data_IF_883053116353
#
_entry.id   IF_883053116353
#
_cell.length_a   1.000
_cell.length_b   1.000
_cell.length_c   1.000
_cell.angle_alpha   90.00
_cell.angle_beta   90.00
_cell.angle_gamma   90.00
#
_symmetry.space_group_name_H-M   'P 1'
#
loop_
_entity.id
_entity.type
_entity.pdbx_description
1 polymer ?
#
# COMPACT_ATOMS: atom_id res chain seq x y z
N UNK A 1 -22.86 -12.15 -10.08
CA UNK A 1 -22.06 -11.86 -10.37
C UNK A 1 -21.95 -10.12 -10.40
N UNK A 2 -21.22 -9.14 -9.62
CA UNK A 2 -21.54 -7.93 -9.72
C UNK A 2 -20.76 -7.45 -11.32
N UNK A 3 -21.81 -6.38 -11.79
CA UNK A 3 -21.29 -5.85 -13.26
C UNK A 3 -20.70 -4.83 -13.37
N UNK A 4 -19.14 -5.46 -13.97
CA UNK A 4 -17.85 -4.37 -13.61
C UNK A 4 -18.46 -3.56 -14.13
N UNK A 5 -17.26 -2.28 -14.07
CA UNK A 5 -17.77 -0.86 -14.57
C UNK A 5 -17.46 -0.77 -16.45
N UNK A 6 -18.05 -0.37 -17.16
CA UNK A 6 -17.74 -0.59 -18.55
C UNK A 6 -17.27 0.77 -19.10
N UNK A 7 -16.81 1.48 -18.26
CA UNK A 7 -15.91 2.75 -18.66
C UNK A 7 -14.89 3.36 -18.02
N UNK A 8 -14.23 3.63 -19.08
CA UNK A 8 -12.77 3.94 -18.51
C UNK A 8 -13.12 5.14 -17.67
N UNK A 9 -12.32 5.90 -16.62
CA UNK A 9 -12.36 6.90 -16.02
C UNK A 9 -11.04 7.40 -15.52
N UNK A 10 -10.86 8.97 -16.08
CA UNK A 10 -9.61 9.63 -15.57
C UNK A 10 -9.94 10.76 -14.21
N UNK A 11 -9.10 10.93 -13.52
CA UNK A 11 -9.65 12.20 -12.66
C UNK A 11 -8.14 12.80 -11.92
N UNK A 12 -8.73 14.18 -11.51
CA UNK A 12 -7.45 14.94 -10.85
C UNK A 12 -8.05 15.25 -9.42
N UNK A 13 -6.99 14.64 -8.53
CA UNK A 13 -7.25 15.12 -7.10
C UNK A 13 -6.71 16.13 -6.92
N UNK A 14 -6.90 16.81 -6.05
CA UNK A 14 -6.54 18.20 -5.62
C UNK A 14 -6.84 17.87 -3.86
N UNK A 15 -5.48 18.28 -2.88
CA UNK A 15 -5.80 17.80 -1.47
C UNK A 15 -4.67 18.86 -0.86
N UNK A 16 -4.78 19.17 0.19
CA UNK A 16 -3.67 19.96 0.76
C UNK A 16 -3.86 19.57 2.25
N UNK A 17 -2.56 20.24 2.76
CA UNK A 17 -1.50 19.82 3.82
C UNK A 17 -1.56 20.81 4.92
N UNK A 18 -1.78 21.66 6.11
CA UNK A 18 -1.32 22.99 6.86
C UNK A 18 -0.71 22.08 8.16
N UNK A 19 0.53 22.48 8.84
CA UNK A 19 1.12 22.37 9.88
C UNK A 19 1.42 20.70 10.07
N UNK A 20 1.25 20.28 8.68
CA UNK A 20 1.76 18.46 8.88
C UNK A 20 2.25 17.91 8.09
N UNK A 21 3.13 16.52 8.38
CA UNK A 21 3.82 15.64 7.32
C UNK A 21 2.64 14.82 6.70
N UNK A 22 2.37 15.11 5.53
CA UNK A 22 1.38 13.97 4.61
C UNK A 22 2.24 12.84 4.19
N UNK A 23 3.29 12.83 3.66
CA UNK A 23 4.16 11.60 3.71
C UNK A 23 5.74 11.80 3.98
N UNK A 24 5.57 10.78 5.70
CA UNK A 24 7.34 11.11 5.68
C UNK A 24 7.77 9.70 5.38
N UNK A 25 9.19 9.79 4.99
CA UNK A 25 9.76 8.72 4.70
C UNK A 25 10.89 8.59 5.79
N UNK A 26 10.78 6.85 5.91
CA UNK A 26 11.60 6.32 7.10
C UNK A 26 13.14 6.50 6.66
N UNK A 27 13.58 6.30 5.76
CA UNK A 27 15.12 6.22 5.39
C UNK A 27 15.63 7.42 5.64
N UNK A 28 14.81 8.87 5.88
CA UNK A 28 15.29 10.11 6.13
C UNK A 28 14.78 10.33 7.84
N UNK A 29 14.74 9.65 8.34
CA UNK A 29 14.29 10.41 9.82
C UNK A 29 12.55 10.95 9.91
N UNK A 30 11.88 10.51 9.16
CA UNK A 30 10.30 10.42 8.70
C UNK A 30 10.33 12.11 7.91
N UNK A 31 11.25 12.89 7.44
CA UNK A 31 11.71 13.92 6.76
C UNK A 31 9.85 14.13 5.78
N UNK A 32 9.31 15.06 5.67
CA UNK A 32 8.39 15.08 4.19
C UNK A 32 9.02 14.73 3.26
N UNK A 33 8.10 13.90 2.04
CA UNK A 33 9.25 13.84 0.71
C UNK A 33 9.49 14.75 0.20
N UNK A 34 10.39 15.13 -0.77
CA UNK A 34 10.47 16.06 -1.65
C UNK A 34 11.63 16.06 -2.74
N UNK A 35 11.03 16.38 -3.83
CA UNK A 35 12.02 16.49 -4.94
C UNK A 35 12.89 16.95 -4.72
N UNK A 36 14.65 16.33 -4.68
CA UNK A 36 15.77 17.39 -4.67
C UNK A 36 16.03 18.55 -5.60
N UNK A 37 15.29 17.93 -6.57
CA UNK A 37 16.09 19.05 -7.55
C UNK A 37 15.29 20.30 -7.55
N UNK A 38 13.82 20.07 -7.46
CA UNK A 38 12.79 21.11 -7.77
C UNK A 38 12.14 21.82 -6.52
N UNK A 39 12.67 20.72 -5.83
CA UNK A 39 12.15 21.32 -4.16
C UNK A 39 10.36 21.30 -3.82
N UNK A 40 9.82 20.23 -4.80
CA UNK A 40 7.94 19.88 -4.80
C UNK A 40 8.36 19.46 -3.67
N UNK A 41 7.05 19.08 -2.81
CA UNK A 41 6.52 18.17 -1.97
C UNK A 41 6.50 16.88 -2.78
N UNK A 42 6.35 15.46 -2.46
CA UNK A 42 5.70 13.96 -3.09
C UNK A 42 4.96 13.79 -1.82
N UNK A 43 4.01 13.09 -2.45
CA UNK A 43 2.90 12.37 -1.41
C UNK A 43 2.87 10.56 -2.35
N UNK A 44 3.33 9.54 -1.99
CA UNK A 44 3.10 8.50 -2.96
C UNK A 44 1.85 8.13 -3.14
N UNK A 45 1.58 7.27 -4.22
CA UNK A 45 0.41 6.80 -4.41
C UNK A 45 0.02 5.71 -3.60
N UNK A 46 1.27 4.41 -2.96
CA UNK A 46 0.73 3.67 -1.98
C UNK A 46 0.35 4.07 -0.24
N UNK A 47 0.51 5.59 -0.45
CA UNK A 47 0.21 6.81 0.94
C UNK A 47 -1.27 7.18 0.73
N UNK A 48 -1.48 7.33 -0.53
CA UNK A 48 -3.18 7.54 -0.53
C UNK A 48 -4.10 6.14 -0.59
N UNK A 49 -3.61 5.28 -1.29
CA UNK A 49 -4.35 4.08 -1.57
C UNK A 49 -4.21 3.53 0.14
N UNK A 50 -3.32 3.97 1.33
CA UNK A 50 -3.76 3.54 2.40
C UNK A 50 -4.73 3.89 3.17
N UNK A 51 -5.15 5.42 3.00
CA UNK A 51 -6.12 5.85 3.40
C UNK A 51 -7.23 5.68 2.93
N UNK A 52 -7.54 5.39 1.21
CA UNK A 52 -8.61 4.60 0.70
C UNK A 52 -8.84 3.36 1.90
N UNK A 53 -7.90 2.36 1.83
CA UNK A 53 -8.11 1.44 2.77
C UNK A 53 -8.74 1.68 3.83
N UNK A 54 -7.85 2.42 4.67
CA UNK A 54 -8.76 3.13 6.01
C UNK A 54 -9.78 3.24 5.98
N UNK A 55 -10.25 3.95 4.78
CA UNK A 55 -11.69 4.69 4.84
C UNK A 55 -13.06 3.51 4.54
N UNK A 56 -12.42 2.64 3.45
CA UNK A 56 -13.02 1.78 3.03
C UNK A 56 -13.47 0.54 4.42
N UNK A 57 -12.11 0.06 5.67
CA UNK A 57 -12.53 -0.64 5.80
C UNK A 57 -13.50 0.06 7.53
N UNK A 58 -13.40 1.84 7.60
CA UNK A 58 -13.95 2.56 8.13
C UNK A 58 -15.68 1.99 7.77
N UNK A 59 -15.96 2.60 6.99
CA UNK A 59 -16.99 2.46 6.19
C UNK A 59 -18.00 1.09 6.25
N UNK A 60 -16.95 -0.01 6.03
CA UNK A 60 -17.77 -1.40 5.20
C UNK A 60 -17.77 -2.14 6.41
N UNK A 61 -16.59 -1.80 7.46
CA UNK A 61 -16.80 -2.50 8.96
C UNK A 61 -17.34 -4.13 8.81
N UNK A 62 -16.06 -4.76 7.75
CA UNK A 62 -16.09 -6.21 7.54
C UNK A 62 -17.17 -6.72 6.80
N UNK A 63 -17.82 -5.52 6.28
CA UNK A 63 -19.28 -6.25 4.82
C UNK A 63 -18.35 -7.09 3.93
N UNK A 64 -19.44 -8.58 3.49
CA UNK A 64 -18.72 -9.17 2.40
C UNK A 64 -18.28 -8.99 1.54
N UNK A 65 -16.93 -9.45 1.02
CA UNK A 65 -16.36 -8.36 -0.17
C UNK A 65 -15.49 -7.20 -0.09
N UNK A 66 -15.68 -6.66 1.06
CA UNK A 66 -15.23 -5.26 1.50
C UNK A 66 -14.11 -5.33 2.76
N UNK A 67 -13.59 -6.87 2.76
CA UNK A 67 -11.78 -6.81 3.77
C UNK A 67 -11.23 -6.41 2.69
N UNK A 68 -10.15 -5.81 3.72
CA UNK A 68 -8.89 -5.17 3.30
C UNK A 68 -7.64 -6.37 3.81
N UNK A 69 -6.79 -6.67 2.63
CA UNK A 69 -5.63 -7.70 2.61
C UNK A 69 -4.57 -6.86 2.94
N UNK A 70 -4.38 -5.87 2.72
CA UNK A 70 -3.20 -5.08 3.04
C UNK A 70 -3.45 -3.59 4.31
N UNK A 71 -4.12 -4.89 5.29
CA UNK A 71 -4.46 -4.02 6.84
C UNK A 71 -3.36 -3.87 7.99
N UNK A 72 -3.32 -2.86 8.68
CA UNK A 72 -2.70 -3.03 9.61
C UNK A 72 -2.52 -4.35 10.97
N UNK A 73 -1.28 -5.03 11.54
CA UNK A 73 -0.83 -6.37 11.97
C UNK A 73 -1.48 -7.40 11.30
N UNK A 74 -1.95 -7.46 9.84
CA UNK A 74 -2.37 -8.71 8.74
C UNK A 74 -0.81 -9.29 8.79
N UNK A 75 -1.19 -10.93 8.69
CA UNK A 75 -0.27 -12.08 8.23
C UNK A 75 -0.93 -12.58 7.47
N UNK A 76 -0.34 -11.80 5.90
CA UNK A 76 -1.21 -11.95 4.66
C UNK A 76 -1.36 -13.62 4.09
N UNK A 77 0.28 -14.51 4.20
CA UNK A 77 -0.30 -15.79 4.19
C UNK A 77 -1.53 -16.25 4.51
N UNK A 78 -1.94 -15.95 6.15
CA UNK A 78 -3.50 -16.62 6.35
C UNK A 78 -4.44 -16.16 5.45
N UNK A 79 -4.51 -15.18 4.90
CA UNK A 79 -6.18 -15.15 3.45
C UNK A 79 -5.65 -15.72 2.54
N UNK A 80 -4.39 -16.33 2.29
CA UNK A 80 -3.96 -16.84 0.85
C UNK A 80 -4.67 -18.50 1.28
N UNK A 81 -4.20 -18.98 2.21
CA UNK A 81 -4.57 -20.58 3.31
C UNK A 81 -6.09 -20.68 3.23
N UNK A 82 -6.31 -19.47 3.75
CA UNK A 82 -8.27 -19.17 4.01
C UNK A 82 -8.93 -19.27 2.88
N UNK A 83 -8.65 -18.64 1.52
CA UNK A 83 -8.83 -18.80 0.38
C UNK A 83 -8.83 -19.70 -0.41
N UNK A 84 -8.04 -20.72 -0.51
CA UNK A 84 -7.82 -21.93 -0.64
C UNK A 84 -8.92 -23.04 0.32
N UNK A 85 -8.78 -22.86 1.28
CA UNK A 85 -9.67 -23.10 2.35
C UNK A 85 -11.41 -23.34 2.26
N UNK A 86 -12.11 -22.08 1.66
CA UNK A 86 -12.84 -21.49 1.43
C UNK A 86 -13.46 -22.19 -0.15
N UNK A 87 -12.27 -22.76 -0.57
CA UNK A 87 -12.87 -23.07 -2.28
C UNK A 87 -12.76 -24.47 -1.97
N UNK A 88 -12.28 -25.36 -1.20
CA UNK A 88 -12.66 -26.79 -0.93
C UNK A 88 -11.10 -27.30 -1.06
N UNK A 89 -9.81 -26.56 -1.67
CA UNK A 89 -8.80 -27.00 -2.16
C UNK A 89 -7.97 -27.20 -0.79
N UNK A 90 -7.14 -28.52 -1.24
CA UNK A 90 -6.01 -29.43 -0.03
C UNK A 90 -5.45 -29.10 -0.92
N UNK A 91 -4.57 -28.25 0.28
CA UNK A 91 -2.94 -27.89 0.00
C UNK A 91 -2.14 -29.00 0.73
N UNK A 92 -0.85 -29.00 0.80
CA UNK A 92 0.41 -29.72 1.27
C UNK A 92 -0.01 -28.96 3.18
N UNK A 93 0.69 -29.79 4.35
CA UNK A 93 0.77 -29.25 5.30
C UNK A 93 1.76 -28.94 5.79
N UNK A 94 1.81 -27.26 6.31
CA UNK A 94 3.23 -26.21 6.42
C UNK A 94 4.19 -27.46 7.83
N UNK A 95 5.62 -27.57 7.48
CA UNK A 95 6.13 -27.90 8.71
C UNK A 95 6.82 -27.06 8.95
N UNK A 96 7.19 -27.28 10.68
CA UNK A 96 7.93 -26.23 11.51
C UNK A 96 8.89 -26.96 11.97
N UNK A 97 9.98 -27.00 11.75
CA UNK A 97 11.07 -27.44 12.62
C UNK A 97 12.04 -26.56 13.52
N UNK A 98 12.60 -26.74 14.44
CA UNK A 98 13.36 -25.94 15.61
C UNK A 98 14.61 -26.32 14.77
N UNK A 99 15.57 -25.45 14.38
CA UNK A 99 17.26 -25.35 14.31
C UNK A 99 18.13 -24.60 14.76
N UNK A 100 19.61 -24.46 14.54
CA UNK A 100 20.64 -23.91 15.42
C UNK A 100 20.85 -22.53 14.98
N UNK A 101 21.42 -21.79 15.51
CA UNK A 101 22.08 -20.78 15.30
C UNK A 101 22.66 -20.90 14.34
N UNK A 102 23.63 -21.48 14.03
CA UNK A 102 24.67 -21.18 12.92
C UNK A 102 23.70 -21.83 11.74
N UNK A 103 22.77 -22.51 11.78
CA UNK A 103 22.34 -23.03 10.58
C UNK A 103 21.07 -21.33 10.24
N UNK A 104 20.67 -21.07 11.18
CA UNK A 104 20.04 -19.57 10.92
C UNK A 104 21.04 -18.64 9.91
N UNK A 105 21.69 -18.49 11.24
CA UNK A 105 23.09 -17.43 9.99
C UNK A 105 23.69 -18.04 8.97
N UNK A 106 23.90 -19.36 8.73
CA UNK A 106 23.94 -19.38 7.10
C UNK A 106 23.26 -19.10 6.52
N UNK A 107 21.89 -19.36 6.57
CA UNK A 107 20.93 -19.33 5.33
C UNK A 107 20.62 -17.58 5.55
N UNK A 108 20.75 -17.04 6.26
CA UNK A 108 20.51 -15.63 6.36
C UNK A 108 21.90 -15.06 5.49
N UNK A 109 22.74 -15.59 5.26
CA UNK A 109 23.90 -15.46 4.08
C UNK A 109 23.66 -15.38 3.31
N UNK A 110 23.38 -17.11 3.11
CA UNK A 110 23.30 -17.46 1.26
C UNK A 110 22.06 -17.40 0.82
N UNK A 111 21.26 -16.46 1.50
CA UNK A 111 19.72 -16.66 0.85
C UNK A 111 18.87 -17.60 1.51
N UNK A 112 17.52 -17.68 1.87
CA UNK A 112 16.58 -18.72 1.66
C UNK A 112 15.50 -19.35 0.57
N UNK A 113 15.73 -20.74 0.37
CA UNK A 113 15.08 -21.02 -1.05
C UNK A 113 13.95 -20.81 -0.97
N UNK A 114 13.31 -20.94 -1.93
CA UNK A 114 12.16 -20.69 -2.47
C UNK A 114 10.91 -21.79 -1.49
N UNK A 115 10.08 -21.22 -1.16
CA UNK A 115 9.10 -21.91 -0.29
C UNK A 115 9.94 -22.65 1.20
N UNK A 116 11.02 -21.60 1.80
CA UNK A 116 11.34 -21.89 3.18
C UNK A 116 11.78 -20.63 3.51
N UNK A 117 10.87 -20.67 5.02
CA UNK A 117 11.21 -19.18 5.86
C UNK A 117 11.63 -19.74 7.16
N UNK A 118 12.75 -18.79 7.36
CA UNK A 118 13.76 -19.14 9.08
C UNK A 118 13.06 -17.93 9.83
N UNK A 119 12.67 -18.13 11.44
CA UNK A 119 12.18 -17.31 12.09
C UNK A 119 13.18 -17.38 13.31
N UNK A 120 13.49 -16.23 13.98
CA UNK A 120 14.15 -16.22 15.60
C UNK A 120 13.11 -15.69 16.28
N UNK A 121 13.14 -15.99 17.61
CA UNK A 121 12.95 -15.80 18.32
C UNK A 121 14.14 -15.36 19.70
N UNK A 122 14.43 -14.14 19.72
CA UNK A 122 15.69 -13.78 20.20
C UNK A 122 15.75 -13.60 21.63
N UNK A 123 14.29 -13.69 22.58
CA UNK A 123 13.68 -13.42 24.10
C UNK A 123 14.25 -14.83 24.70
N UNK A 124 13.75 -16.06 23.67
CA UNK A 124 14.02 -17.29 23.89
C UNK A 124 15.00 -18.31 22.75
N UNK A 125 15.74 -17.63 22.58
CA UNK A 125 16.91 -18.06 21.73
C UNK A 125 16.46 -19.62 21.26
N UNK A 126 15.15 -19.38 20.40
CA UNK A 126 14.87 -20.29 19.35
C UNK A 126 14.88 -20.00 18.22
N UNK A 127 15.28 -20.70 17.00
CA UNK A 127 15.26 -20.92 15.64
C UNK A 127 14.72 -21.62 15.04
N UNK A 128 13.67 -21.15 14.31
CA UNK A 128 12.28 -22.00 13.23
C UNK A 128 12.88 -22.18 12.13
N UNK A 129 12.50 -23.43 11.06
CA UNK A 129 12.46 -23.66 9.67
C UNK A 129 11.36 -23.69 9.92
N UNK A 130 10.60 -23.50 8.65
CA UNK A 130 9.24 -23.95 8.17
C UNK A 130 9.20 -23.73 6.85
N UNK A 131 9.14 -25.08 6.54
CA UNK A 131 8.60 -25.29 4.80
C UNK A 131 7.73 -24.70 4.51
N UNK A 132 6.65 -24.17 3.28
CA UNK A 132 5.54 -24.02 3.32
C UNK A 132 4.99 -25.33 2.52
N UNK A 133 3.15 -25.10 2.49
CA UNK A 133 2.31 -25.94 2.40
C UNK A 133 2.21 -26.53 1.02
N UNK A 134 2.86 -25.30 0.40
CA UNK A 134 2.69 -25.48 -1.40
C UNK A 134 4.16 -25.54 -1.98
N UNK A 135 5.09 -25.65 -0.95
CA UNK A 135 6.73 -25.65 -1.73
C UNK A 135 6.92 -26.78 -2.60
N UNK A 136 7.78 -26.22 -3.23
CA UNK A 136 8.07 -26.79 -4.53
C UNK A 136 9.73 -27.78 -4.05
N UNK A 137 9.40 -29.12 -3.80
CA UNK A 137 10.40 -30.04 -3.38
C UNK A 137 11.52 -29.77 -4.76
N UNK A 138 11.32 -30.47 -5.66
CA UNK A 138 12.62 -29.72 -7.04
C UNK A 138 12.90 -28.82 -6.67
N UNK A 139 12.34 -27.21 -6.85
CA UNK A 139 13.26 -26.12 -6.38
C UNK A 139 14.24 -26.01 -5.54
N UNK A 140 13.80 -26.49 -4.28
CA UNK A 140 14.84 -26.43 -3.21
C UNK A 140 15.63 -27.35 -3.48
N UNK A 141 15.44 -28.49 -4.15
CA UNK A 141 16.72 -29.13 -4.18
C UNK A 141 17.49 -29.01 -5.26
N UNK A 142 17.09 -28.18 -6.54
CA UNK A 142 17.73 -27.14 -7.32
C UNK A 142 18.84 -26.09 -6.85
N UNK A 143 18.16 -25.26 -5.84
CA UNK A 143 19.08 -24.36 -4.93
C UNK A 143 19.65 -24.66 -3.98
N UNK A 144 19.63 -26.40 -3.44
CA UNK A 144 20.78 -26.91 -2.72
C UNK A 144 21.92 -27.49 -3.99
N UNK A 145 21.84 -27.60 -5.13
CA UNK A 145 22.54 -27.65 -6.08
C UNK A 145 23.22 -26.69 -6.35
N UNK A 146 22.76 -25.50 -6.53
CA UNK A 146 23.37 -24.25 -7.34
C UNK A 146 24.27 -23.81 -5.94
N UNK A 147 23.75 -23.33 -4.71
CA UNK A 147 24.49 -22.32 -3.89
C UNK A 147 25.57 -23.62 -2.75
N UNK A 148 25.29 -25.03 -2.96
CA UNK A 148 26.32 -25.90 -2.25
C UNK A 148 26.18 -25.29 -0.98
N UNK A 149 25.66 -25.23 0.42
CA UNK A 149 25.32 -24.58 1.28
C UNK A 149 26.38 -25.82 2.38
N UNK A 150 27.14 -25.50 3.43
CA UNK A 150 27.63 -26.90 4.37
C UNK A 150 26.63 -28.15 4.96
N UNK A 151 27.61 -28.41 5.06
CA UNK A 151 26.22 -30.40 5.22
C UNK A 151 25.26 -29.95 6.42
N UNK A 152 25.59 -29.32 7.97
CA UNK A 152 24.63 -28.72 8.49
C UNK A 152 23.01 -28.07 7.80
N UNK A 153 23.33 -27.04 7.36
CA UNK A 153 22.13 -26.75 6.52
C UNK A 153 21.52 -27.25 5.56
N UNK A 154 22.47 -28.47 4.97
CA UNK A 154 22.16 -29.11 3.52
C UNK A 154 20.89 -30.36 4.75
N UNK A 155 21.85 -30.89 5.63
CA UNK A 155 20.91 -31.91 6.53
C UNK A 155 19.57 -31.43 6.99
N UNK A 156 19.34 -30.51 7.28
CA UNK A 156 18.22 -29.68 7.91
C UNK A 156 17.23 -29.79 7.06
N UNK A 157 17.95 -28.89 6.36
CA UNK A 157 16.72 -28.90 5.18
C UNK A 157 16.28 -29.98 4.94
N UNK A 158 17.12 -30.89 3.97
CA UNK A 158 16.60 -32.02 3.31
C UNK A 158 15.46 -33.11 4.52
N UNK A 159 15.95 -32.91 5.88
CA UNK A 159 14.89 -33.39 7.07
C UNK A 159 13.72 -33.02 7.04
N UNK A 160 13.44 -31.48 7.15
CA UNK A 160 12.48 -30.99 6.90
C UNK A 160 11.63 -31.19 5.55
N UNK A 161 12.27 -31.54 4.32
CA UNK A 161 11.79 -31.74 3.42
C UNK A 161 10.98 -33.24 3.04
N UNK A 162 11.96 -34.14 3.74
CA UNK A 162 11.04 -35.53 3.88
C UNK A 162 9.87 -35.62 4.93
N UNK A 163 9.77 -34.90 5.76
CA UNK A 163 8.54 -34.82 7.25
C UNK A 163 7.22 -34.14 6.44
N UNK A 164 7.73 -32.98 5.44
CA UNK A 164 6.82 -31.69 4.89
C UNK A 164 5.88 -32.38 3.99
N UNK A 165 5.05 -32.47 4.23
CA UNK A 165 3.44 -32.78 3.01
C UNK A 165 3.30 -31.57 1.95
N UNK A 166 4.18 -30.99 0.67
CA UNK A 166 3.77 -30.31 0.24
C UNK A 166 3.30 -30.63 -0.86
N UNK A 167 2.05 -29.55 -1.23
CA UNK A 167 1.17 -29.79 -2.70
C UNK A 167 1.50 -28.18 -3.24
N UNK A 168 1.90 -28.41 -4.78
CA UNK A 168 2.05 -27.00 -5.36
C UNK A 168 0.47 -27.12 -5.76
N UNK A 169 -0.10 -26.07 -5.75
CA UNK A 169 -1.70 -25.73 -6.74
C UNK A 169 -1.27 -25.63 -7.81
N UNK A 170 -2.14 -26.31 -8.74
CA UNK A 170 -2.58 -26.45 -9.91
C UNK A 170 -2.40 -24.84 -10.85
N UNK A 171 -2.30 -24.77 -11.90
CA UNK A 171 -2.84 -23.44 -12.56
C UNK A 171 -3.71 -22.91 -12.43
N UNK A 172 -5.13 -23.95 -12.55
CA UNK A 172 -6.20 -23.34 -12.49
C UNK A 172 -6.12 -23.46 -11.15
N UNK A 173 -6.13 -24.04 -9.85
CA UNK A 173 -6.27 -23.48 -8.55
C UNK A 173 -5.47 -22.33 -8.42
N UNK A 174 -4.71 -21.95 -8.60
CA UNK A 174 -4.18 -20.14 -8.50
C UNK A 174 -5.20 -19.69 -9.20
N UNK A 175 -5.82 -19.58 -10.02
CA UNK A 175 -6.71 -18.69 -10.89
C UNK A 175 -7.81 -18.74 -10.26
N UNK A 176 -8.63 -19.70 -9.42
CA UNK A 176 -9.80 -19.73 -8.58
C UNK A 176 -8.98 -19.01 -7.20
N UNK A 177 -8.23 -19.03 -6.65
CA UNK A 177 -7.34 -18.74 -5.85
C UNK A 177 -7.26 -16.76 -6.00
N UNK A 178 -6.79 -16.68 -6.80
CA UNK A 178 -6.82 -15.22 -7.50
C UNK A 178 -8.04 -14.39 -7.50
N UNK A 179 -9.48 -15.49 -8.08
CA UNK A 179 -10.63 -15.38 -8.07
C UNK A 179 -11.10 -14.28 -6.53
N UNK A 180 -11.10 -15.45 -5.77
CA UNK A 180 -11.69 -15.92 -4.47
C UNK A 180 -10.74 -14.58 -3.74
N UNK A 181 -9.16 -14.22 -4.10
CA UNK A 181 -8.75 -12.90 -3.43
C UNK A 181 -9.41 -11.61 -3.74
N UNK A 182 -9.48 -11.62 -4.94
CA UNK A 182 -10.64 -10.73 -5.84
C UNK A 182 -11.71 -10.31 -5.06
N UNK A 183 -12.74 -11.43 -4.64
CA UNK A 183 -14.20 -11.53 -4.66
C UNK A 183 -14.07 -11.21 -3.44
N UNK A 184 -13.46 -11.64 -1.99
CA UNK A 184 -13.19 -10.94 -0.47
C UNK A 184 -12.54 -9.64 -0.57
N UNK A 185 -11.81 -9.00 -0.69
CA UNK A 185 -10.97 -8.28 -0.75
C UNK A 185 -10.75 -7.05 -1.84
N UNK A 186 -11.25 -5.73 -1.07
CA UNK A 186 -11.51 -4.63 -2.08
C UNK A 186 -10.63 -4.08 -2.31
N UNK A 187 -9.59 -4.13 -1.80
CA UNK A 187 -8.18 -3.00 -2.47
C UNK A 187 -7.27 -4.30 -3.11
N UNK A 188 -7.48 -5.78 -3.17
CA UNK A 188 -7.16 -6.71 -4.45
C UNK A 188 -7.92 -6.26 -5.48
N UNK A 189 -8.88 -6.28 -5.49
CA UNK A 189 -10.05 -6.06 -6.58
C UNK A 189 -9.83 -4.43 -7.08
N UNK A 190 -9.34 -3.50 -6.27
CA UNK A 190 -9.60 -2.27 -6.95
C UNK A 190 -7.89 -1.69 -7.42
N UNK A 191 -6.47 -2.34 -6.19
CA UNK A 191 -5.47 -1.40 -7.03
C UNK A 191 -4.81 -2.87 -7.55
N UNK A 192 -4.98 -4.17 -6.95
CA UNK A 192 -4.31 -5.18 -7.44
C UNK A 192 -3.32 -5.32 -6.02
N UNK A 193 -2.53 -6.55 -6.39
CA UNK A 193 -1.38 -6.90 -5.66
C UNK A 193 -0.95 -8.26 -6.12
N UNK A 194 0.64 -8.70 -5.68
CA UNK A 194 1.52 -9.53 -5.92
C UNK A 194 0.70 -10.82 -4.75
N UNK A 195 0.15 -11.66 -4.97
CA UNK A 195 -0.23 -12.63 -4.56
C UNK A 195 0.92 -14.00 -4.41
N UNK A 196 1.76 -13.97 -4.50
CA UNK A 196 3.19 -14.89 -4.50
C UNK A 196 3.71 -14.42 -3.39
N UNK A 197 3.46 -15.07 -2.38
CA UNK A 197 4.35 -15.19 -0.74
C UNK A 197 5.37 -16.17 -0.95
N UNK A 198 6.06 -16.03 -0.70
CA UNK A 198 7.31 -17.52 0.14
C UNK A 198 6.85 -18.47 0.48
N UNK A 199 6.22 -17.82 1.32
CA UNK A 199 5.27 -18.81 2.90
C UNK A 199 3.77 -18.96 2.81
N UNK A 200 3.23 -18.86 1.44
CA UNK A 200 1.99 -19.20 1.30
C UNK A 200 1.46 -19.63 0.14
N UNK A 201 0.25 -20.10 -0.28
CA UNK A 201 -0.11 -20.96 -1.56
C UNK A 201 -0.10 -19.78 -2.19
N UNK A 202 0.21 -19.47 -3.53
CA UNK A 202 0.05 -18.79 -4.25
C UNK A 202 -1.20 -18.72 -5.46
N UNK A 203 -1.70 -17.37 -5.03
CA UNK A 203 -2.67 -17.02 -5.38
C UNK A 203 -2.44 -15.65 -6.96
N UNK A 204 -1.04 -15.84 -7.59
CA UNK A 204 -1.07 -15.43 -8.68
C UNK A 204 -0.59 -13.69 -8.23
N UNK A 205 -0.95 -13.00 -10.10
CA UNK A 205 -0.61 -11.73 -8.84
C UNK A 205 -1.98 -10.77 -10.30
N UNK A 206 -2.50 -10.01 -9.31
CA UNK A 206 -3.74 -9.07 -10.16
C UNK A 206 -3.04 -7.51 -10.08
N UNK A 207 -3.60 -7.04 -11.62
CA UNK A 207 -3.36 -5.75 -12.09
C UNK A 207 -5.18 -5.40 -11.93
N UNK A 208 -5.03 -4.32 -10.63
CA UNK A 208 -6.25 -3.40 -10.27
C UNK A 208 -6.36 -2.49 -11.28
N UNK A 209 -7.66 -2.32 -11.28
CA UNK A 209 -8.46 -1.23 -12.37
C UNK A 209 -7.93 -0.17 -11.72
N UNK A 210 -7.50 0.53 -10.76
CA UNK A 210 -7.36 2.05 -10.35
C UNK A 210 -5.79 2.45 -10.29
N UNK A 211 -5.41 3.09 -11.04
CA UNK A 211 -4.16 3.26 -10.46
C UNK A 211 -3.43 5.26 -10.15
N UNK A 212 -2.98 5.15 -9.23
CA UNK A 212 -2.80 6.84 -8.68
C UNK A 212 -0.97 7.05 -9.51
N UNK A 213 -0.89 8.52 -9.55
CA UNK A 213 0.40 8.73 -9.77
C UNK A 213 0.69 9.11 -8.40
N UNK A 214 2.26 9.46 -8.09
CA UNK A 214 2.71 10.22 -6.96
C UNK A 214 1.86 11.62 -7.33
N UNK A 215 1.49 11.96 -5.92
CA UNK A 215 1.19 13.34 -6.18
C UNK A 215 2.36 14.52 -5.93
N UNK A 216 2.40 15.16 -6.17
CA UNK A 216 3.29 16.66 -6.42
C UNK A 216 2.53 17.91 -5.62
N UNK A 217 3.40 18.59 -4.81
CA UNK A 217 2.98 19.84 -4.65
C UNK A 217 2.55 21.00 -5.62
N UNK A 218 2.00 21.87 -5.72
CA UNK A 218 1.91 22.56 -6.53
C UNK A 218 2.79 24.03 -6.89
N UNK A 219 3.63 24.35 -5.67
CA UNK A 219 4.36 25.32 -5.33
C UNK A 219 5.38 24.43 -4.59
N UNK A 220 6.99 24.73 -4.18
CA UNK A 220 8.01 24.19 -3.79
C UNK A 220 7.83 24.01 -1.90
N UNK A 221 8.13 23.21 -1.16
CA UNK A 221 8.06 22.99 0.10
C UNK A 221 9.08 23.20 1.25
N UNK A 222 8.87 23.73 2.44
CA UNK A 222 10.75 23.78 3.23
C UNK A 222 9.92 23.59 4.25
N UNK A 223 10.25 22.16 5.00
CA UNK A 223 9.59 21.36 5.84
C UNK A 223 10.22 22.01 6.82
N UNK A 224 9.81 21.81 8.04
CA UNK A 224 9.66 23.22 9.08
C UNK A 224 10.48 21.47 10.23
N UNK A 225 11.53 21.60 10.57
CA UNK A 225 12.06 21.11 11.77
C UNK A 225 11.39 21.06 13.44
N UNK A 226 10.89 20.78 14.08
CA UNK A 226 10.72 21.09 15.34
C UNK A 226 10.94 20.35 16.57
N UNK A 227 11.64 20.76 17.29
CA UNK A 227 12.04 19.87 18.68
C UNK A 227 10.88 19.76 19.75
N UNK A 228 10.55 18.56 20.31
CA UNK A 228 9.31 18.38 21.46
C UNK A 228 10.11 17.16 22.31
N UNK A 229 9.87 17.91 23.45
CA UNK A 229 9.97 17.52 25.26
C UNK A 229 8.92 16.71 25.59
N UNK A 230 8.61 15.70 26.05
CA UNK A 230 8.08 14.93 26.54
C UNK A 230 8.31 14.84 28.12
N UNK A 231 7.50 15.17 29.09
CA UNK A 231 7.72 15.59 30.22
C UNK A 231 7.68 14.24 31.18
N UNK A 232 8.48 13.11 30.71
CA UNK A 232 8.25 11.96 31.18
C UNK A 232 9.34 10.82 30.43
N UNK A 233 9.89 10.08 31.31
CA UNK A 233 11.03 9.25 30.78
C UNK A 233 10.18 7.66 31.11
N UNK A 234 10.64 6.58 30.09
CA UNK A 234 10.16 5.82 29.87
C UNK A 234 10.43 4.35 31.06
N UNK A 235 11.72 4.71 31.41
CA UNK A 235 12.03 3.88 32.79
C UNK A 235 12.75 4.30 34.09
N UNK A 236 12.93 3.31 34.91
CA UNK A 236 13.19 4.43 35.98
C UNK A 236 14.97 3.98 35.82
N UNK A 237 15.69 3.45 34.92
CA UNK A 237 17.19 3.92 34.86
C UNK A 237 17.21 5.30 33.94
N UNK A 238 16.32 5.23 33.10
CA UNK A 238 16.33 6.64 32.73
C UNK A 238 15.93 8.36 33.23
N UNK A 239 15.11 7.83 34.23
CA UNK A 239 14.69 8.41 35.17
C UNK A 239 15.94 8.90 36.68
N UNK A 240 16.97 7.89 36.51
CA UNK A 240 17.89 8.32 37.83
C UNK A 240 19.30 8.91 37.27
N UNK A 241 19.12 8.32 35.73
CA UNK A 241 20.31 9.00 35.07
C UNK A 241 20.19 10.93 34.74
N UNK A 242 19.08 11.07 34.81
CA UNK A 242 18.76 12.31 34.37
C UNK A 242 18.42 13.48 35.90
N UNK A 243 18.62 12.52 37.11
CA UNK A 243 18.41 12.75 38.65
C UNK A 243 17.33 13.74 38.56
N UNK A 244 16.24 13.16 38.25
CA UNK A 244 14.47 13.73 38.36
C UNK A 244 14.52 14.81 37.58
N UNK A 245 15.16 15.21 36.27
CA UNK A 245 14.54 16.15 35.43
C UNK A 245 13.65 15.30 34.25
N UNK A 246 13.62 13.67 34.02
CA UNK A 246 12.10 13.05 33.80
C UNK A 246 12.22 13.68 32.09
N UNK A 247 13.09 13.93 31.34
CA UNK A 247 12.49 14.50 30.24
C UNK A 247 12.90 13.72 28.79
N UNK A 248 12.49 13.54 27.74
CA UNK A 248 12.82 13.13 26.65
C UNK A 248 12.69 14.02 25.79
N UNK A 249 13.53 14.08 24.88
CA UNK A 249 13.43 14.95 23.42
C UNK A 249 12.96 14.11 22.06
N UNK A 250 12.20 14.66 21.31
CA UNK A 250 11.99 14.48 20.07
C UNK A 250 12.01 15.50 18.82
N UNK A 251 11.79 14.68 17.99
CA UNK A 251 11.74 15.81 16.54
C UNK A 251 10.57 15.54 15.78
N UNK A 252 10.02 17.18 15.48
CA UNK A 252 8.31 17.01 14.66
C UNK A 252 8.88 17.65 12.97
N UNK A 253 8.26 17.07 12.05
CA UNK A 253 8.60 17.29 10.73
C UNK A 253 7.40 17.96 10.43
N UNK A 254 7.30 19.49 9.90
CA UNK A 254 5.66 19.76 9.25
C UNK A 254 6.59 20.73 8.27
N UNK A 255 5.10 20.33 7.03
CA UNK A 255 5.18 21.03 6.02
C UNK A 255 4.03 22.88 6.72
N UNK A 256 4.39 23.81 6.38
CA UNK A 256 3.46 24.37 7.09
C UNK A 256 2.44 24.61 6.41
N UNK A 257 2.20 24.38 4.85
CA UNK A 257 1.04 24.60 3.82
C UNK A 257 1.89 24.00 2.53
N UNK A 258 1.02 22.89 1.88
CA UNK A 258 1.10 22.90 0.40
C UNK A 258 0.18 22.07 -0.41
N UNK A 259 -0.36 22.68 -1.44
CA UNK A 259 -1.59 21.97 -2.04
C UNK A 259 -1.00 21.16 -2.65
N UNK A 260 -1.52 19.79 -3.15
CA UNK A 260 -0.75 18.76 -3.89
C UNK A 260 -2.19 18.40 -4.94
N UNK A 261 -1.51 18.02 -5.89
CA UNK A 261 -1.88 17.63 -7.74
C UNK A 261 -1.68 15.53 -7.48
N UNK A 262 -2.47 15.16 -7.33
CA UNK A 262 -2.58 14.05 -7.76
C UNK A 262 -3.39 13.33 -9.62
N UNK A 263 -2.92 12.61 -10.17
CA UNK A 263 -3.81 11.82 -11.08
C UNK A 263 -3.89 10.78 -10.66
N UNK A 264 -5.31 10.31 -11.77
CA UNK A 264 -5.35 8.91 -11.60
C UNK A 264 -6.56 8.32 -12.32
N UNK A 265 -6.46 7.00 -12.68
CA UNK A 265 -6.90 6.23 -13.95
C UNK A 265 -7.25 4.94 -13.41
N UNK A 266 -8.60 5.23 -13.79
CA UNK A 266 -9.88 3.78 -14.11
C UNK A 266 -9.95 2.86 -14.96
N UNK A 267 -9.21 1.63 -15.02
CA UNK A 267 -9.44 0.98 -16.61
C UNK A 267 -10.74 -0.36 -16.39
N UNK A 268 -11.32 0.18 -17.40
CA UNK A 268 -12.81 -1.13 -17.25
C UNK A 268 -12.09 -2.68 -17.71
N UNK A 269 -11.60 -2.57 -18.82
CA UNK A 269 -10.75 -3.57 -19.13
C UNK A 269 -9.94 -4.53 -17.81
N UNK A 270 -9.60 -3.49 -16.98
CA UNK A 270 -8.76 -4.40 -15.84
C UNK A 270 -9.89 -5.13 -14.75
N UNK A 271 -11.26 -3.54 -14.66
CA UNK A 271 -12.17 -4.15 -14.03
C UNK A 271 -13.14 -5.05 -14.03
N UNK A 272 -12.92 -5.49 -15.01
CA UNK A 272 -13.53 -6.93 -16.30
C UNK A 272 -13.13 -8.22 -14.81
N UNK A 273 -11.58 -8.22 -15.14
CA UNK A 273 -10.46 -8.95 -14.79
C UNK A 273 -11.15 -9.16 -13.28
N UNK A 274 -11.17 -7.96 -12.26
CA UNK A 274 -10.66 -7.99 -11.09
C UNK A 274 -12.50 -8.28 -10.15
N UNK A 275 -13.27 -8.19 -11.13
CA UNK A 275 -15.01 -7.82 -10.41
C UNK A 275 -15.38 -6.52 -9.66
N UNK A 276 -14.21 -5.61 -10.13
CA UNK A 276 -14.53 -4.21 -9.65
C UNK A 276 -15.76 -2.96 -10.63
N UNK A 277 -16.93 -3.69 -9.78
CA UNK A 277 -17.75 -2.77 -10.10
C UNK A 277 -18.80 -1.29 -9.51
N UNK A 278 -19.83 -1.23 -9.75
CA UNK A 278 -19.98 0.32 -9.74
C UNK A 278 -20.42 0.66 -8.45
N UNK A 279 -19.94 -0.28 -7.47
CA UNK A 279 -20.57 -0.13 -5.93
C UNK A 279 -19.07 0.45 -5.20
N UNK A 280 -18.11 -0.65 -5.21
CA UNK A 280 -16.31 -0.43 -5.28
C UNK A 280 -16.00 1.13 -5.79
N UNK A 281 -16.45 1.56 -6.89
CA UNK A 281 -15.94 3.00 -7.82
C UNK A 281 -16.48 3.89 -6.63
N UNK A 282 -17.82 3.70 -6.42
CA UNK A 282 -18.65 4.63 -5.86
C UNK A 282 -18.22 4.80 -4.37
N UNK A 283 -17.60 3.75 -3.81
CA UNK A 283 -16.80 3.63 -2.50
C UNK A 283 -15.42 4.55 -2.73
N UNK A 284 -15.24 3.92 -3.74
CA UNK A 284 -13.66 5.06 -3.98
C UNK A 284 -13.67 6.16 -4.30
N UNK A 285 -14.32 6.55 -4.61
CA UNK A 285 -14.69 8.80 -4.76
C UNK A 285 -15.30 9.20 -3.43
N UNK A 286 -15.64 8.26 -2.76
CA UNK A 286 -16.62 9.02 -1.63
C UNK A 286 -15.15 8.44 -0.55
N UNK A 287 -14.42 7.74 -0.35
CA UNK A 287 -12.61 7.77 0.06
C UNK A 287 -11.99 8.92 -0.23
N UNK A 288 -11.77 8.93 -1.67
CA UNK A 288 -10.74 10.29 -1.71
C UNK A 288 -11.77 11.69 -1.50
N UNK A 289 -13.04 11.67 -1.45
CA UNK A 289 -13.49 12.97 -1.13
C UNK A 289 -13.53 13.08 0.79
N UNK A 290 -13.45 11.83 1.48
CA UNK A 290 -13.63 12.23 3.06
C UNK A 290 -12.28 11.10 3.49
N UNK A 291 -11.18 10.50 3.20
CA UNK A 291 -10.36 9.91 3.40
C UNK A 291 -9.49 10.81 4.70
N UNK A 292 -9.37 12.07 4.32
CA UNK A 292 -8.46 12.50 5.21
C UNK A 292 -9.17 12.89 6.78
N UNK A 293 -10.70 13.37 6.51
CA UNK A 293 -11.47 13.22 7.82
C UNK A 293 -11.60 12.29 9.19
N UNK A 294 -10.84 10.87 8.79
CA UNK A 294 -10.88 9.96 9.81
C UNK A 294 -9.24 10.06 9.85
N UNK A 295 -8.48 10.10 9.04
CA UNK A 295 -7.03 10.31 9.20
C UNK A 295 -6.28 11.44 10.27
N UNK A 296 -6.68 11.64 11.50
CA UNK A 296 -6.20 12.62 12.01
C UNK A 296 -4.83 12.07 12.56
N UNK A 297 -4.01 12.38 12.78
CA UNK A 297 -3.01 12.02 14.37
C UNK A 297 -1.96 13.46 14.37
N UNK A 298 -1.12 13.43 15.04
CA UNK A 298 -0.19 14.31 15.45
C UNK A 298 0.85 14.73 14.86
N UNK A 299 0.83 14.08 13.70
CA UNK A 299 1.78 14.21 12.87
C UNK A 299 1.41 14.50 11.14
N UNK A 300 0.33 14.88 10.94
CA UNK A 300 -0.96 14.74 9.99
C UNK A 300 -1.12 16.53 9.82
N UNK A 301 -1.14 16.83 10.83
CA UNK A 301 -1.96 18.51 11.13
C UNK A 301 -3.45 18.23 10.59
N UNK A 302 -3.45 19.71 9.42
CA UNK A 302 -4.63 19.23 8.60
C UNK A 302 -4.33 19.19 7.28
N UNK A 303 -5.52 17.85 6.95
CA UNK A 303 -5.19 17.30 5.80
C UNK A 303 -6.73 17.50 4.86
N UNK A 304 -7.05 18.03 3.68
CA UNK A 304 -8.61 18.08 3.43
C UNK A 304 -8.38 17.86 1.62
N UNK A 305 -9.28 17.43 1.46
CA UNK A 305 -9.44 16.59 -0.19
C UNK A 305 -10.30 18.18 -0.46
N UNK A 306 -9.48 19.23 -1.41
CA UNK A 306 -9.88 20.47 -2.05
C UNK A 306 -10.32 20.17 -3.59
N UNK A 307 -10.49 19.46 -4.08
CA UNK A 307 -11.06 19.24 -5.49
C UNK A 307 -10.69 17.74 -6.02
N UNK A 308 -11.94 17.21 -6.53
CA UNK A 308 -12.17 15.72 -7.28
C UNK A 308 -12.78 16.21 -8.74
N UNK A 309 -11.98 15.55 -9.51
CA UNK A 309 -12.54 16.13 -10.84
C UNK A 309 -12.57 15.37 -11.50
N UNK A 310 -13.19 14.17 -12.13
CA UNK A 310 -13.55 12.97 -12.76
C UNK A 310 -14.21 13.38 -13.83
N UNK A 311 -13.06 12.23 -15.09
CA UNK A 311 -13.83 12.76 -16.80
C UNK A 311 -14.02 10.97 -17.04
N UNK A 312 -15.41 10.91 -17.14
CA UNK A 312 -15.54 9.61 -17.36
C UNK A 312 -16.05 9.54 -18.71
N UNK A 313 -15.15 8.62 -19.84
CA UNK A 313 -15.17 8.27 -21.07
C UNK A 313 -16.48 7.47 -21.62
N UNK A 314 -17.39 7.67 -22.42
CA UNK A 314 -18.01 6.46 -23.01
C UNK A 314 -17.92 5.14 -23.61
N UNK A 315 -16.47 5.02 -23.48
CA UNK A 315 -16.06 3.87 -23.64
C UNK A 315 -15.01 3.33 -23.20
N UNK A 316 -15.01 1.78 -22.95
CA UNK A 316 -13.97 1.03 -22.25
C UNK A 316 -12.60 1.19 -22.25
N UNK A 317 -11.96 1.86 -23.57
CA UNK A 317 -10.70 1.94 -23.79
C UNK A 317 -10.17 3.61 -23.57
N UNK A 318 -11.24 4.70 -23.74
CA UNK A 318 -11.33 5.71 -23.19
C UNK A 318 -11.17 6.62 -24.62
N UNK A 319 -12.14 7.70 -24.67
CA UNK A 319 -12.00 8.47 -26.30
C UNK A 319 -11.36 9.46 -26.09
N UNK A 320 -10.44 9.91 -25.16
CA UNK A 320 -9.56 10.73 -25.37
C UNK A 320 -8.03 10.30 -24.30
N UNK A 321 -6.87 11.12 -24.80
CA UNK A 321 -5.67 10.55 -24.17
C UNK A 321 -5.88 11.49 -22.86
N UNK A 322 -5.31 11.02 -21.94
CA UNK A 322 -5.73 11.24 -20.31
C UNK A 322 -5.17 13.17 -19.99
N UNK A 323 -3.99 12.81 -20.57
CA UNK A 323 -2.89 13.99 -20.54
C UNK A 323 -3.41 15.20 -21.10
N UNK A 324 -4.17 15.27 -21.49
CA UNK A 324 -4.86 16.50 -22.63
C UNK A 324 -6.92 16.65 -21.87
N UNK A 325 -7.02 16.01 -20.73
CA UNK A 325 -8.18 16.24 -20.00
C UNK A 325 -7.16 16.72 -18.47
N UNK A 326 -6.37 16.45 -18.24
CA UNK A 326 -5.60 16.93 -17.13
C UNK A 326 -4.77 18.47 -17.42
N UNK A 327 -5.16 18.87 -18.93
CA UNK A 327 -4.52 19.97 -19.40
C UNK A 327 -5.69 20.84 -19.09
N UNK A 328 -6.89 20.76 -18.74
CA UNK A 328 -8.15 21.09 -18.88
C UNK A 328 -7.94 22.31 -17.35
N UNK A 329 -7.41 21.46 -16.00
CA UNK A 329 -7.25 21.83 -14.57
C UNK A 329 -6.19 22.59 -14.47
N UNK A 330 -6.04 23.92 -14.27
CA UNK A 330 -4.97 24.96 -14.39
C UNK A 330 -5.24 24.91 -12.90
N UNK A 331 -4.12 25.55 -12.16
CA UNK A 331 -3.97 25.98 -11.08
C UNK A 331 -2.94 26.94 -10.80
N UNK A 332 -3.07 28.33 -10.09
CA UNK A 332 -2.32 29.79 -10.25
C UNK A 332 -2.56 30.06 -9.16
N UNK A 333 -1.55 31.15 -8.50
CA UNK A 333 -1.61 31.65 -7.30
C UNK A 333 -2.45 33.07 -7.93
N UNK A 334 -3.62 33.34 -6.92
CA UNK A 334 -4.07 34.41 -6.40
C UNK A 334 -3.45 35.65 -6.63
N UNK A 335 -2.75 35.38 -5.89
CA UNK A 335 -1.47 37.31 -6.59
C UNK A 335 -0.03 36.47 -6.41
N UNK A 336 0.62 37.07 -7.94
CA UNK A 336 1.87 37.48 -8.03
C UNK A 336 2.46 37.68 -6.89
N UNK A 337 2.37 37.31 -5.67
CA UNK A 337 3.35 37.21 -4.47
C UNK A 337 4.73 36.50 -4.14
N UNK A 338 5.51 36.72 -4.08
CA UNK A 338 6.55 36.40 -3.40
C UNK A 338 6.37 35.82 -2.29
N UNK A 339 5.11 35.86 -1.73
CA UNK A 339 5.47 35.24 -0.57
C UNK A 339 4.78 33.50 -0.78
N UNK A 340 5.14 32.66 0.69
CA UNK A 340 4.57 31.28 0.27
C UNK A 340 3.34 31.13 0.62
N UNK A 341 2.20 30.50 -0.44
CA UNK A 341 1.08 29.91 0.36
C UNK A 341 0.84 29.80 1.57
N UNK A 342 -0.38 30.14 2.19
CA UNK A 342 -0.84 29.43 3.51
C UNK A 342 -2.17 29.19 3.86
N UNK A 343 -2.70 29.03 2.91
CA UNK A 343 -4.05 28.56 2.59
C UNK A 343 -4.20 28.11 1.13
N UNK A 344 -5.50 27.67 0.92
CA UNK A 344 -6.10 27.14 -0.21
C UNK A 344 -6.96 28.10 -0.86
N UNK A 345 -7.10 29.32 -0.44
CA UNK A 345 -7.94 30.49 -0.86
C UNK A 345 -6.50 31.30 -1.38
N UNK A 346 -5.18 30.92 -1.61
CA UNK A 346 -4.04 31.47 -2.28
C UNK A 346 -3.95 30.79 -3.39
N UNK A 347 -4.50 29.87 -3.75
CA UNK A 347 -4.98 29.40 -5.48
C UNK A 347 -6.36 29.83 -5.99
N UNK A 348 -6.31 29.72 -7.38
CA UNK A 348 -6.97 29.74 -8.41
C UNK A 348 -7.34 28.55 -8.81
N UNK A 349 -8.08 27.67 -8.75
CA UNK A 349 -8.28 26.40 -9.54
C UNK A 349 -9.47 26.65 -10.51
N UNK A 350 -8.91 26.32 -12.21
CA UNK A 350 -9.95 26.69 -13.19
C UNK A 350 -10.06 25.59 -13.82
N UNK A 351 -11.17 25.08 -14.58
CA UNK A 351 -11.63 23.81 -15.16
C UNK A 351 -12.09 24.41 -16.06
N UNK A 352 -11.34 24.13 -17.65
CA UNK A 352 -12.07 24.19 -18.51
C UNK A 352 -12.92 23.94 -19.04
N UNK A 353 -13.83 23.43 -18.58
CA UNK A 353 -15.43 22.55 -18.77
C UNK A 353 -16.12 22.84 -20.57
N UNK A 354 -15.70 24.33 -20.99
CA UNK A 354 -16.30 24.21 -22.22
C UNK A 354 -15.44 23.54 -23.54
N UNK A 355 -14.01 23.37 -23.10
CA UNK A 355 -13.30 22.16 -24.23
C UNK A 355 -13.17 20.53 -23.63
N UNK A 356 -14.43 20.55 -22.56
CA UNK A 356 -14.26 18.74 -22.16
C UNK A 356 -14.85 18.20 -23.77
N UNK A 357 -13.64 17.18 -23.87
CA UNK A 357 -14.30 16.81 -25.34
C UNK A 357 -15.42 15.64 -25.54
N UNK A 358 -15.83 15.69 -26.97
CA UNK A 358 -16.72 14.51 -26.97
C UNK A 358 -16.33 13.23 -26.85
N UNK A 359 -17.95 12.55 -25.88
CA UNK A 359 -17.46 11.08 -25.69
C UNK A 359 -16.70 11.13 -24.37
N UNK A 360 -16.26 12.44 -23.38
CA UNK A 360 -16.02 12.57 -22.29
C UNK A 360 -17.43 13.17 -21.55
N UNK A 361 -17.65 12.89 -20.28
CA UNK A 361 -18.44 13.50 -19.30
C UNK A 361 -17.55 13.85 -18.22
N UNK A 362 -17.58 15.25 -17.63
CA UNK A 362 -16.77 15.38 -16.55
C UNK A 362 -17.71 15.55 -15.78
N UNK A 363 -16.93 15.77 -14.12
CA UNK A 363 -17.87 15.60 -13.00
C UNK A 363 -17.03 16.30 -12.05
N UNK A 364 -17.63 17.61 -10.95
CA UNK A 364 -17.05 17.98 -10.14
C UNK A 364 -17.35 17.32 -9.00
N UNK A 365 -16.58 16.89 -8.34
CA UNK A 365 -17.43 15.82 -6.92
C UNK A 365 -17.35 16.99 -5.44
N UNK A 366 -16.00 17.34 -5.45
CA UNK A 366 -16.05 18.57 -4.66
C UNK A 366 -15.52 19.86 -4.76
#
# INVERSE_FOLDING_TARGET
MTNAIQNRYDFVLLFDVKDGNPNGDPDAGNLPRIDPETGHGLVTDVCIKRKVRNYAQLVKNGAERYDIYVKEKAVLGRAHEEAFRELGIQLGEEYKGHTTKDVYEGLEELGVPPGITIDCDEDANTYILTVAADADKKEIKEWLKENKPVKGIKDVINEALKQAKTRKPSAEEVEQGRGKMCDKYYDIRTFGGVLSLKSAPNCGQVRGPVQLTFSRSVDQVVPLEHSITRMAVATEAEAEKQSGDNRTMGRKFTVPYALYRCHGFISAPLAGQTGFGEDDLNLFWDALCNMFEHDHSAARGQMATRKLIVFKHDSQLGNVPAHKLFELVSINRVQNSDKPARDFSDYEVKFDSAKVPAGVTAEIRI
#
